data_IF_722571737574
#
_entry.id   IF_722571737574
#
_cell.length_a   1.000
_cell.length_b   1.000
_cell.length_c   1.000
_cell.angle_alpha   90.00
_cell.angle_beta   90.00
_cell.angle_gamma   90.00
#
_symmetry.space_group_name_H-M   'P 1'
#
loop_
_entity.id
_entity.type
_entity.pdbx_description
1 polymer ?
#
# COMPACT_ATOMS: atom_id res chain seq x y z
N UNK A 1 -40.13 -18.58 -34.67
CA UNK A 1 -39.81 -18.84 -33.45
C UNK A 1 -38.58 -19.39 -32.87
N UNK A 2 -38.31 -20.27 -33.57
CA UNK A 2 -36.75 -21.21 -33.46
C UNK A 2 -35.37 -19.89 -33.27
N UNK A 3 -35.52 -18.90 -34.64
CA UNK A 3 -35.13 -17.90 -34.65
C UNK A 3 -34.57 -16.70 -33.34
N UNK A 4 -35.97 -16.87 -33.06
CA UNK A 4 -36.47 -16.10 -31.60
C UNK A 4 -35.85 -16.42 -30.58
N UNK A 5 -35.46 -17.75 -29.96
CA UNK A 5 -34.76 -18.09 -29.06
C UNK A 5 -33.21 -18.28 -28.95
N UNK A 6 -32.46 -18.29 -30.49
CA UNK A 6 -31.54 -17.82 -30.48
C UNK A 6 -31.10 -16.55 -29.96
N UNK A 7 -31.53 -15.55 -30.19
CA UNK A 7 -31.61 -14.10 -30.21
C UNK A 7 -31.73 -14.07 -28.82
N UNK A 8 -32.69 -14.40 -28.07
CA UNK A 8 -33.09 -14.20 -26.48
C UNK A 8 -31.59 -15.14 -26.34
N UNK A 9 -30.83 -16.49 -26.48
CA UNK A 9 -29.82 -17.09 -26.38
C UNK A 9 -29.06 -16.12 -26.08
N UNK A 10 -28.59 -15.31 -27.61
CA UNK A 10 -27.16 -14.71 -27.31
C UNK A 10 -27.44 -13.12 -26.63
N UNK A 11 -28.71 -12.64 -26.41
CA UNK A 11 -28.69 -11.81 -25.54
C UNK A 11 -28.44 -12.04 -23.79
N UNK A 12 -28.96 -13.09 -23.55
CA UNK A 12 -28.63 -13.21 -22.14
C UNK A 12 -27.19 -13.70 -21.87
N UNK A 13 -26.47 -13.98 -23.05
CA UNK A 13 -25.11 -14.32 -22.67
C UNK A 13 -23.96 -13.11 -22.87
N UNK A 14 -24.67 -12.22 -24.01
CA UNK A 14 -23.87 -10.68 -23.52
C UNK A 14 -24.41 -9.95 -22.23
N UNK A 15 -25.70 -10.22 -21.83
CA UNK A 15 -25.94 -9.88 -20.17
C UNK A 15 -25.01 -9.96 -19.34
N UNK A 16 -25.03 -11.90 -19.28
CA UNK A 16 -24.24 -12.38 -18.37
C UNK A 16 -22.76 -12.07 -18.07
N UNK A 17 -22.24 -11.35 -19.49
CA UNK A 17 -21.17 -10.68 -19.27
C UNK A 17 -20.58 -9.84 -19.32
N UNK A 18 -22.05 -8.21 -19.43
CA UNK A 18 -21.43 -7.37 -19.02
C UNK A 18 -21.58 -6.96 -17.35
N UNK A 19 -22.04 -7.94 -16.92
CA UNK A 19 -22.62 -8.29 -15.50
C UNK A 19 -20.96 -8.41 -14.40
N UNK A 20 -20.20 -8.73 -15.22
CA UNK A 20 -18.20 -9.08 -15.17
C UNK A 20 -18.07 -8.15 -14.61
N UNK A 21 -18.22 -7.70 -13.54
CA UNK A 21 -17.32 -6.10 -12.63
C UNK A 21 -16.51 -6.81 -11.78
N UNK A 22 -14.91 -7.25 -13.13
CA UNK A 22 -13.83 -7.58 -12.38
C UNK A 22 -13.19 -6.22 -11.50
N UNK A 23 -12.94 -6.25 -9.85
CA UNK A 23 -12.64 -5.43 -9.04
C UNK A 23 -11.33 -5.48 -9.68
N UNK A 24 -11.16 -3.86 -9.93
CA UNK A 24 -9.68 -3.04 -10.22
C UNK A 24 -9.12 -3.27 -8.73
N UNK A 25 -8.17 -3.82 -8.29
CA UNK A 25 -7.55 -3.90 -7.01
C UNK A 25 -6.54 -2.63 -7.84
N UNK A 26 -7.14 -1.65 -6.93
CA UNK A 26 -6.17 -0.20 -7.10
C UNK A 26 -4.79 -1.05 -6.42
N UNK A 27 -3.82 -1.46 -7.00
CA UNK A 27 -2.21 -1.94 -6.36
C UNK A 27 -1.61 -0.72 -5.83
N UNK A 28 -1.77 0.15 -4.94
CA UNK A 28 -1.17 1.05 -4.45
C UNK A 28 -0.67 0.55 -3.35
N UNK A 29 0.79 0.71 -3.03
CA UNK A 29 0.91 0.15 -1.26
C UNK A 29 0.26 1.08 -0.42
N UNK A 30 -0.44 0.56 0.42
CA UNK A 30 -0.71 1.69 1.93
C UNK A 30 0.15 2.84 2.12
N UNK A 31 -0.14 4.05 2.40
CA UNK A 31 0.59 4.94 3.35
C UNK A 31 0.95 3.87 4.95
N UNK A 32 2.10 3.87 5.18
CA UNK A 32 2.48 3.57 6.47
C UNK A 32 3.51 4.45 7.14
N UNK A 33 3.59 4.30 8.85
CA UNK A 33 4.45 5.45 8.99
C UNK A 33 4.48 4.76 10.32
N UNK A 34 6.17 4.17 10.62
CA UNK A 34 6.54 3.51 12.56
C UNK A 34 7.72 4.29 12.52
N UNK A 35 7.78 4.01 13.61
CA UNK A 35 9.35 4.87 14.61
C UNK A 35 9.92 4.16 15.82
N UNK A 36 10.89 4.03 15.76
CA UNK A 36 11.03 3.72 17.29
C UNK A 36 12.64 4.61 17.82
N UNK A 37 12.28 4.75 19.45
CA UNK A 37 13.84 4.97 19.84
C UNK A 37 14.33 4.25 20.84
N UNK A 38 15.74 3.93 21.36
CA UNK A 38 16.33 3.12 22.07
C UNK A 38 16.98 4.36 22.65
N UNK A 39 16.92 3.82 23.94
CA UNK A 39 17.81 5.09 24.70
C UNK A 39 18.47 3.93 25.76
N UNK A 40 19.67 3.98 25.99
CA UNK A 40 20.49 3.41 27.02
C UNK A 40 22.05 3.91 27.59
N UNK A 41 22.65 3.25 28.17
CA UNK A 41 24.08 3.91 28.80
C UNK A 41 24.49 4.69 27.46
N UNK A 42 24.91 4.08 26.38
CA UNK A 42 26.15 4.14 25.55
C UNK A 42 25.19 5.52 24.00
N UNK A 43 23.28 6.22 24.73
CA UNK A 43 23.53 6.44 23.90
C UNK A 43 22.13 6.73 23.76
N UNK A 44 21.49 7.59 22.61
CA UNK A 44 20.39 7.50 22.16
C UNK A 44 20.44 7.13 20.98
N UNK A 45 19.12 6.37 20.02
CA UNK A 45 19.13 6.08 18.59
C UNK A 45 17.62 6.45 18.46
N UNK A 46 17.59 7.25 17.16
CA UNK A 46 16.11 7.34 16.58
C UNK A 46 16.23 6.37 15.56
N UNK A 47 14.88 5.78 15.25
CA UNK A 47 14.48 6.03 13.41
C UNK A 47 13.08 5.86 13.14
N UNK A 48 13.33 6.87 12.06
CA UNK A 48 11.08 6.54 11.51
C UNK A 48 11.32 6.92 10.52
N UNK A 49 10.46 6.08 9.43
CA UNK A 49 10.26 5.58 8.21
C UNK A 49 8.88 6.01 8.08
N UNK A 50 8.37 6.88 6.80
CA UNK A 50 6.87 6.62 6.29
C UNK A 50 7.06 6.79 5.15
N UNK A 51 6.20 6.17 4.15
CA UNK A 51 5.46 5.64 3.33
C UNK A 51 4.17 6.51 2.57
N UNK A 52 4.10 7.39 1.82
CA UNK A 52 2.89 7.65 1.15
C UNK A 52 2.11 6.81 0.26
N UNK A 53 2.88 5.46 -0.37
CA UNK A 53 2.61 4.95 -1.50
C UNK A 53 2.83 5.35 -2.72
N UNK A 54 3.75 5.90 -2.61
CA UNK A 54 4.14 6.91 -3.86
C UNK A 54 6.27 6.82 -3.70
N UNK A 55 6.50 7.34 -2.71
CA UNK A 55 7.99 7.77 -1.78
C UNK A 55 7.52 7.08 -0.86
N UNK A 56 8.93 6.42 0.01
CA UNK A 56 9.33 6.31 1.18
C UNK A 56 10.43 7.27 1.85
N UNK A 57 10.09 7.97 2.91
CA UNK A 57 11.25 9.35 3.59
C UNK A 57 11.43 8.68 4.78
N UNK A 58 12.63 8.47 5.58
CA UNK A 58 12.47 8.13 6.42
C UNK A 58 14.61 9.15 7.42
N UNK A 59 14.20 8.97 8.50
CA UNK A 59 15.39 9.92 9.76
C UNK A 59 16.12 8.71 10.01
N UNK A 60 17.03 8.80 10.72
CA UNK A 60 17.95 7.92 11.20
C UNK A 60 18.95 8.98 11.99
N UNK A 61 18.78 8.56 13.24
CA UNK A 61 19.92 9.53 14.15
C UNK A 61 20.48 8.83 15.06
N UNK A 62 21.60 8.89 15.83
CA UNK A 62 22.39 8.69 16.92
C UNK A 62 23.02 9.42 18.04
N UNK A 63 22.74 9.83 18.66
CA UNK A 63 23.43 10.55 19.62
C UNK A 63 24.29 9.97 20.53
N UNK A 64 25.34 10.12 21.37
CA UNK A 64 26.54 9.08 22.18
C UNK A 64 25.76 9.64 23.32
N UNK A 65 26.37 9.05 24.70
CA UNK A 65 26.16 9.16 26.41
C UNK A 65 26.38 10.49 26.28
N UNK A 66 27.38 11.18 25.80
CA UNK A 66 28.27 12.59 25.92
C UNK A 66 27.36 13.77 25.04
N UNK A 67 25.87 13.37 24.44
CA UNK A 67 25.31 14.35 23.95
C UNK A 67 25.62 14.73 22.21
N UNK A 68 26.95 14.01 21.94
CA UNK A 68 27.05 14.40 20.55
C UNK A 68 26.86 13.34 19.35
N UNK A 69 26.22 14.07 18.45
CA UNK A 69 25.36 13.17 17.22
C UNK A 69 26.78 12.51 16.47
N UNK A 70 26.79 11.18 16.66
CA UNK A 70 27.87 10.39 15.56
C UNK A 70 27.71 10.87 14.37
N UNK A 71 28.22 11.45 13.70
CA UNK A 71 29.09 12.01 12.07
C UNK A 71 28.78 10.87 11.16
#
# INVERSE_FOLDING_TARGET
>A
MISQLFILSALAVAALASLHEVPVHHHAPQPYKFGYSVKDKHGEQHREESGDGHAVHGSYGFTDNRGTPAV
#
